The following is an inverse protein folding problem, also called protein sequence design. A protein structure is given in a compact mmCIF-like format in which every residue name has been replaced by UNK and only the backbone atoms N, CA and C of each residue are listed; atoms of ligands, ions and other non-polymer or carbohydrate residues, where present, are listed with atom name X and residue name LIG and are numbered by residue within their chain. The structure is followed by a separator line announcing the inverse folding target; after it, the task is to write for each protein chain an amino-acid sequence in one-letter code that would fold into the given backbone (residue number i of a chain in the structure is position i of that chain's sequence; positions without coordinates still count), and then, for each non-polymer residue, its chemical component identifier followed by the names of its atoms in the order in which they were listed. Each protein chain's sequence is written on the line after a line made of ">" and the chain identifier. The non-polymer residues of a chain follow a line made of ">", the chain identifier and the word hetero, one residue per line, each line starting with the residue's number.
data_IF_583158077081
#
_entry.id   IF_583158077081
#
_cell.length_a   1.000
_cell.length_b   1.000
_cell.length_c   1.000
_cell.angle_alpha   90.00
_cell.angle_beta   90.00
_cell.angle_gamma   90.00
#
_symmetry.space_group_name_H-M   'P 1'
#
loop_
_entity.id
_entity.type
_entity.pdbx_description
1 polymer ?
#
# COMPACT_ATOMS: atom_id res chain seq x y z
N UNK A 1 0.51 0.01 -6.26
CA UNK A 1 0.57 -1.00 -5.28
C UNK A 1 0.37 -1.08 -3.95
N UNK A 2 0.41 -2.05 -3.29
CA UNK A 2 0.83 -2.33 -2.01
C UNK A 2 2.02 -2.89 -1.72
N UNK A 3 3.34 -3.38 -0.38
CA UNK A 3 4.76 -3.11 -0.56
C UNK A 3 5.17 -2.75 0.80
N UNK A 4 4.57 -2.33 1.40
CA UNK A 4 4.97 -2.25 2.87
C UNK A 4 5.64 -1.04 2.83
N UNK A 5 7.20 -1.01 3.39
CA UNK A 5 8.27 -0.25 3.42
C UNK A 5 8.51 0.37 2.27
N UNK A 6 8.28 -0.47 0.80
CA UNK A 6 8.54 0.26 -0.37
C UNK A 6 7.82 0.59 -0.85
N UNK A 7 6.53 0.75 -0.48
CA UNK A 7 5.56 1.65 -0.79
C UNK A 7 5.95 2.93 -0.59
N UNK A 8 7.05 3.78 0.25
CA UNK A 8 7.68 4.91 0.14
C UNK A 8 8.22 5.30 -1.30
N UNK A 9 8.08 4.53 -1.94
CA UNK A 9 9.08 4.86 -3.81
C UNK A 9 7.54 5.44 -4.21
N UNK A 10 6.21 5.73 -3.75
CA UNK A 10 5.39 5.90 -4.35
C UNK A 10 5.10 7.25 -3.73
N UNK A 11 5.26 8.20 -2.57
CA UNK A 11 5.82 9.16 -2.09
C UNK A 11 6.88 9.78 -2.87
N UNK A 12 8.22 9.45 -3.52
CA UNK A 12 8.93 10.05 -3.91
C UNK A 12 8.69 10.00 -5.12
N UNK A 13 7.59 9.22 -6.42
CA UNK A 13 6.96 10.01 -7.45
C UNK A 13 5.67 10.96 -6.64
N UNK A 14 5.35 10.88 -6.06
CA UNK A 14 4.12 11.85 -5.89
C UNK A 14 4.79 13.12 -5.85
N UNK A 15 6.19 13.24 -5.20
CA UNK A 15 7.19 14.68 -5.09
C UNK A 15 7.50 14.85 -6.63
N UNK A 16 8.05 14.23 -7.44
CA UNK A 16 8.47 13.76 -8.89
C UNK A 16 7.34 14.72 -9.58
N UNK A 17 6.34 14.07 -9.47
CA UNK A 17 4.90 14.46 -10.12
C UNK A 17 4.53 16.03 -9.72
N UNK A 18 4.71 16.43 -8.26
CA UNK A 18 4.32 17.75 -8.17
C UNK A 18 5.50 18.54 -8.64
N UNK A 19 6.99 18.39 -8.60
CA UNK A 19 8.00 19.45 -9.33
C UNK A 19 7.47 19.43 -10.44
N UNK A 20 6.97 18.25 -11.49
CA UNK A 20 6.27 18.91 -12.62
C UNK A 20 5.17 19.76 -13.01
N UNK A 21 4.63 20.13 -11.72
CA UNK A 21 3.39 20.94 -11.68
C UNK A 21 2.38 19.86 -11.97
N UNK A 22 2.09 18.17 -12.29
CA UNK A 22 1.07 17.23 -12.02
C UNK A 22 0.58 16.25 -11.12
N UNK A 23 -0.54 16.87 -10.82
CA UNK A 23 -0.90 16.41 -9.45
C UNK A 23 -2.76 14.96 -9.97
N UNK A 24 -2.72 13.55 -9.44
CA UNK A 24 -3.62 13.13 -9.60
C UNK A 24 -4.74 13.89 -8.81
N UNK A 25 -5.78 13.58 -9.72
CA UNK A 25 -7.35 13.85 -9.55
C UNK A 25 -8.05 12.88 -8.47
N UNK A 26 -7.74 11.44 -8.51
CA UNK A 26 -7.84 10.50 -7.88
C UNK A 26 -6.75 9.32 -7.36
N UNK A 27 -6.85 9.01 -6.62
CA UNK A 27 -5.75 7.85 -6.01
C UNK A 27 -6.43 6.07 -5.85
N UNK A 28 -6.03 5.12 -6.11
CA UNK A 28 -6.50 4.16 -6.00
C UNK A 28 -5.35 3.31 -5.40
N UNK A 29 -5.44 2.76 -3.92
CA UNK A 29 -4.38 1.91 -3.36
C UNK A 29 -4.30 0.73 -2.74
N UNK A 30 -3.69 0.09 -2.53
CA UNK A 30 -3.64 -0.84 -1.54
C UNK A 30 -2.54 -1.14 -0.29
N UNK A 31 -2.77 -1.57 1.09
CA UNK A 31 -1.84 -1.83 1.66
C UNK A 31 -1.02 -0.37 2.14
N UNK A 32 0.51 -0.32 1.96
CA UNK A 32 1.37 0.61 2.01
C UNK A 32 0.71 1.51 0.79
N UNK A 33 0.51 1.39 0.08
CA UNK A 33 0.23 2.49 -1.12
C UNK A 33 -1.58 3.03 -0.67
N UNK A 34 -2.64 1.87 -0.33
CA UNK A 34 -3.22 3.05 0.19
C UNK A 34 -2.91 3.93 1.47
N UNK A 35 -2.29 3.52 1.97
CA UNK A 35 -1.63 4.42 3.01
C UNK A 35 -0.68 5.90 2.96
N UNK A 36 -0.27 5.30 1.83
CA UNK A 36 0.33 6.65 0.98
C UNK A 36 -0.59 7.68 0.28
N UNK A 37 -1.46 6.88 -0.42
CA UNK A 37 -2.69 7.61 -0.84
C UNK A 37 -3.51 8.32 0.05
N UNK A 38 -3.70 7.59 1.53
CA UNK A 38 -4.61 8.78 2.14
C UNK A 38 -3.53 9.56 3.06
N UNK A 39 -2.39 9.82 3.26
CA UNK A 39 -1.74 10.82 3.66
C UNK A 39 -1.58 11.77 2.44
N UNK A 40 -1.59 11.88 1.18
CA UNK A 40 -1.42 12.03 0.37
C UNK A 40 -2.80 13.45 0.00
N UNK A 41 -4.04 12.41 0.25
CA UNK A 41 -5.16 13.13 -0.02
C UNK A 41 -5.40 13.72 1.52
N UNK A 42 -5.11 13.33 2.75
CA UNK A 42 -4.98 14.19 3.57
C UNK A 42 -4.00 15.70 3.25
N UNK A 43 -3.45 15.97 2.12
CA UNK A 43 -2.61 17.53 2.40
C UNK A 43 -1.40 17.00 2.64
N UNK A 44 -0.83 15.87 3.24
CA UNK A 44 0.53 16.17 3.87
C UNK A 44 1.76 15.86 2.48
N UNK A 45 3.25 16.45 2.76
CA UNK A 45 3.30 16.30 1.55
C UNK A 45 4.02 15.21 1.40
N UNK A 46 5.00 14.83 -0.06
CA UNK A 46 5.57 14.02 -0.29
C UNK A 46 6.52 13.55 0.66
N UNK A 47 7.60 15.03 1.28
CA UNK A 47 8.83 14.72 1.65
C UNK A 47 8.87 14.36 3.47
N UNK A 48 7.27 14.78 3.96
CA UNK A 48 7.25 14.28 5.16
C UNK A 48 6.20 12.93 5.63
N UNK A 49 5.89 11.91 4.20
CA UNK A 49 5.49 10.78 4.55
C UNK A 49 6.33 9.93 5.17
N UNK A 50 7.56 9.92 4.69
CA UNK A 50 9.03 9.43 5.80
C UNK A 50 8.80 9.32 7.08
N UNK A 51 8.31 9.86 7.68
CA UNK A 51 8.66 10.55 9.25
C UNK A 51 7.43 9.97 10.10
N UNK A 52 6.06 9.89 9.40
CA UNK A 52 4.56 9.18 9.22
C UNK A 52 4.93 7.62 9.69
N UNK A 53 5.57 7.32 8.29
CA UNK A 53 6.19 5.94 8.82
C UNK A 53 6.88 5.32 9.87
N UNK A 54 8.07 5.78 10.12
CA UNK A 54 9.07 6.15 11.02
C UNK A 54 8.40 6.15 12.41
N UNK A 55 7.43 6.72 12.80
CA UNK A 55 6.84 6.70 13.68
C UNK A 55 5.79 6.13 14.09
N UNK A 56 4.85 5.08 13.16
CA UNK A 56 4.17 4.65 13.17
C UNK A 56 4.22 3.10 13.88
N UNK A 57 3.53 3.21 14.85
CA UNK A 57 4.09 1.59 15.56
C UNK A 57 3.81 0.29 14.78
N UNK A 58 3.18 0.32 13.66
CA UNK A 58 2.92 -1.01 12.27
C UNK A 58 4.37 -1.43 13.00
N UNK A 59 5.75 -0.82 12.93
CA UNK A 59 7.10 -1.82 12.59
C UNK A 59 7.65 -1.78 14.13
N UNK A 60 7.13 -1.84 15.13
CA UNK A 60 7.73 -1.85 16.43
C UNK A 60 6.75 -3.96 17.37
N UNK A 61 7.94 -4.03 17.76
CA UNK A 61 8.10 -5.37 18.00
C UNK A 61 6.94 -5.64 19.43
N UNK A 62 6.74 -4.50 19.79
CA UNK A 62 6.39 -4.91 21.29
C UNK A 62 4.49 -4.37 20.93
N UNK A 63 3.74 -4.57 19.51
CA UNK A 63 2.41 -4.80 19.60
C UNK A 63 2.11 -6.12 19.26
N UNK A 64 3.05 -7.41 19.65
CA UNK A 64 2.73 -8.51 19.70
C UNK A 64 1.61 -9.16 20.54
N UNK A 65 0.70 -9.79 20.11
CA UNK A 65 -0.22 -10.39 20.84
C UNK A 65 -0.15 -11.47 20.39
N UNK A 66 -0.53 -12.43 21.39
CA UNK A 66 -0.60 -14.06 21.46
C UNK A 66 -1.85 -14.55 21.56
N UNK A 67 -3.22 -14.14 21.58
CA UNK A 67 -4.49 -13.75 21.93
C UNK A 67 -4.90 -14.29 21.01
N UNK A 68 -4.67 -13.12 19.67
CA UNK A 68 -5.50 -12.91 18.86
C UNK A 68 -5.06 -13.46 17.07
N UNK A 69 -6.00 -13.75 16.54
CA UNK A 69 -5.31 -14.53 15.04
C UNK A 69 -4.89 -13.48 14.67
N UNK A 70 -3.04 -13.57 13.82
CA UNK A 70 -2.21 -12.62 14.22
C UNK A 70 -1.37 -12.07 14.72
N UNK A 71 -0.26 -11.78 14.23
CA UNK A 71 0.75 -11.49 15.92
C UNK A 71 0.62 -10.20 16.19
N UNK A 72 -0.09 -9.19 15.81
CA UNK A 72 -0.50 -7.91 15.81
C UNK A 72 -1.34 -7.14 15.91
N UNK A 73 -2.26 -6.51 16.98
CA UNK A 73 -3.26 -6.07 17.07
C UNK A 73 -3.60 -5.12 16.36
N UNK A 74 -4.67 -5.25 15.48
CA UNK A 74 -5.04 -4.08 14.04
C UNK A 74 -5.47 -3.12 14.89
N UNK A 75 -6.18 -3.10 16.32
CA UNK A 75 -6.71 -2.60 16.94
C UNK A 75 -6.50 -0.99 17.30
N UNK A 76 -5.23 -1.52 17.66
CA UNK A 76 -4.30 -0.46 18.24
C UNK A 76 -3.86 0.08 17.35
N UNK A 77 -3.87 0.70 15.95
CA UNK A 77 -3.55 1.15 14.95
C UNK A 77 -4.45 2.58 15.02
N UNK A 78 -5.67 1.97 15.34
CA UNK A 78 -6.75 2.99 15.25
C UNK A 78 -6.81 4.19 15.53
N UNK A 79 -6.10 4.46 16.78
CA UNK A 79 -5.30 5.28 17.97
C UNK A 79 -4.71 5.97 17.09
N UNK A 80 -3.27 5.58 17.12
CA UNK A 80 -2.51 6.45 15.93
C UNK A 80 -2.90 6.62 15.01
N UNK A 81 -4.04 5.99 14.03
CA UNK A 81 -4.33 6.51 12.50
C UNK A 81 -5.30 7.83 12.87
N UNK A 82 -6.19 7.75 14.11
CA UNK A 82 -6.60 9.09 14.46
C UNK A 82 -5.68 10.15 14.99
N UNK A 83 -5.16 10.30 15.20
CA UNK A 83 -4.37 10.83 15.44
C UNK A 83 -3.26 11.87 14.49
N UNK A 84 -2.82 10.78 14.02
CA UNK A 84 -1.60 11.23 12.32
C UNK A 84 -2.39 12.48 11.47
N UNK A 85 -3.58 11.32 10.95
CA UNK A 85 -4.12 11.66 10.32
C UNK A 85 -5.21 12.87 10.48
N UNK A 86 -5.26 14.31 9.85
CA UNK A 86 -6.11 14.92 9.66
C UNK A 86 -7.93 14.85 9.41
N UNK A 87 -8.06 14.08 8.12
CA UNK A 87 -9.44 13.63 8.29
C UNK A 87 -9.58 12.33 8.70
N UNK A 88 -11.27 11.89 9.15
CA UNK A 88 -11.51 10.60 9.48
C UNK A 88 -12.15 9.80 8.61
N UNK A 89 -13.18 10.91 7.37
CA UNK A 89 -13.74 9.79 6.36
C UNK A 89 -13.47 10.18 4.92
N UNK A 90 -13.48 9.61 4.16
CA UNK A 90 -13.20 9.69 2.77
C UNK A 90 -14.17 11.14 1.80
N UNK A 91 -14.81 11.80 2.63
CA UNK A 91 -15.82 12.64 1.64
C UNK A 91 -14.98 14.04 2.52
N UNK A 92 -14.01 13.89 3.39
CA UNK A 92 -13.29 15.13 4.01
C UNK A 92 -12.12 15.17 3.34
N UNK A 93 -11.34 14.35 2.54
CA UNK A 93 -10.08 13.69 1.86
C UNK A 93 -10.13 15.54 0.80
N UNK A 94 -8.73 15.80 0.54
CA UNK A 94 -8.59 16.81 -0.78
C UNK A 94 -8.52 16.72 -2.20
N UNK A 95 -8.31 15.17 -1.94
CA UNK A 95 -8.58 14.38 -3.11
C UNK A 95 -9.16 12.59 -3.24
N UNK A 96 -10.30 12.54 -4.09
CA UNK A 96 -10.99 10.94 -4.16
C UNK A 96 -9.94 10.07 -3.64
N UNK A 97 -10.11 8.98 -3.08
CA UNK A 97 -9.41 8.19 -2.60
C UNK A 97 -9.87 6.78 -2.70
N UNK A 98 -9.50 5.85 -3.37
CA UNK A 98 -10.03 4.68 -3.56
C UNK A 98 -9.26 3.18 -2.45
N UNK A 99 -9.31 2.53 -1.13
CA UNK A 99 -8.86 1.57 -0.63
C UNK A 99 -9.33 0.76 -0.81
N UNK A 100 -7.88 -0.75 -1.19
CA UNK A 100 -8.61 -1.94 -1.30
C UNK A 100 -8.24 -2.69 -0.12
N UNK A 101 -9.50 -3.83 -0.10
CA UNK A 101 -9.33 -4.95 1.03
C UNK A 101 -9.84 -6.50 0.37
N UNK A 102 -9.19 -7.42 1.79
CA UNK A 102 -9.79 -8.50 0.83
C UNK A 102 -11.01 -9.10 2.21
N UNK A 103 -12.09 -9.42 1.87
CA UNK A 103 -12.97 -9.75 2.62
C UNK A 103 -12.97 -11.17 2.75
N UNK A 104 -12.55 -11.37 3.83
CA UNK A 104 -11.99 -13.03 4.47
C UNK A 104 -13.32 -14.15 4.27
N UNK A 105 -14.55 -13.29 4.78
CA UNK A 105 -15.71 -14.26 4.49
C UNK A 105 -16.37 -14.83 3.52
N UNK A 106 -16.47 -14.27 2.55
CA UNK A 106 -17.28 -14.29 1.02
C UNK A 106 -15.89 -14.41 0.18
N UNK A 107 -14.69 -14.02 0.36
CA UNK A 107 -13.31 -14.46 -0.32
C UNK A 107 -13.63 -13.39 -1.67
N UNK A 108 -13.55 -12.29 -1.39
CA UNK A 108 -14.02 -10.74 -2.46
C UNK A 108 -13.46 -9.81 -2.10
N UNK A 109 -12.78 -9.16 -2.80
CA UNK A 109 -12.35 -7.59 -2.73
C UNK A 109 -13.01 -6.73 -2.69
N UNK A 110 -12.59 -5.78 -1.70
CA UNK A 110 -13.53 -4.77 -1.29
C UNK A 110 -13.12 -3.69 -1.77
N UNK A 111 -13.71 -2.58 -2.14
CA UNK A 111 -13.13 -1.33 -2.45
C UNK A 111 -13.56 0.19 -1.87
N UNK A 112 -13.32 0.19 -1.12
CA UNK A 112 -13.56 1.44 0.21
C UNK A 112 -13.31 3.15 -0.68
N UNK A 113 -14.55 3.98 -0.66
CA UNK A 113 -14.60 5.08 -0.98
C UNK A 113 -15.52 6.35 -0.92
N UNK A 114 -15.94 5.48 0.70
CA UNK A 114 -17.02 6.45 1.27
C UNK A 114 -16.90 6.12 2.99
N UNK A 115 -17.50 7.36 3.51
CA UNK A 115 -17.44 6.57 5.16
C UNK A 115 -16.33 6.82 6.03
N UNK A 116 -16.40 6.00 6.87
CA UNK A 116 -14.97 6.24 7.64
C UNK A 116 -13.78 5.45 7.11
N UNK A 117 -12.80 6.04 7.00
CA UNK A 117 -11.20 6.17 6.64
C UNK A 117 -10.82 5.00 6.89
N UNK A 118 -10.20 5.20 8.48
CA UNK A 118 -9.31 4.32 9.35
C UNK A 118 -9.37 2.86 8.99
N UNK A 119 -10.79 2.41 9.51
CA UNK A 119 -10.65 1.09 9.49
C UNK A 119 -10.44 0.66 8.16
N UNK A 120 -11.25 0.98 6.77
CA UNK A 120 -10.36 0.17 5.55
C UNK A 120 -8.98 0.11 5.65
N UNK A 121 -8.27 1.57 5.88
CA UNK A 121 -6.44 1.80 5.78
C UNK A 121 -6.17 0.45 6.43
N UNK A 122 -6.42 0.23 7.84
CA UNK A 122 -5.92 -0.50 8.64
C UNK A 122 -6.72 -2.21 8.11
N UNK A 123 -7.46 -2.24 7.75
CA UNK A 123 -7.73 -3.28 6.91
C UNK A 123 -6.75 -3.68 5.86
N UNK A 124 -6.85 -2.56 4.76
CA UNK A 124 -5.91 -2.60 3.81
C UNK A 124 -4.64 -3.44 3.81
N UNK A 125 -3.87 -2.86 5.04
CA UNK A 125 -2.67 -3.08 5.32
C UNK A 125 -2.39 -4.38 6.55
N UNK A 126 -3.16 -5.04 6.50
CA UNK A 126 -3.76 -5.92 7.62
C UNK A 126 -3.41 -7.31 7.48
N UNK A 127 -1.81 -7.29 6.70
CA UNK A 127 -0.78 -8.37 5.99
C UNK A 127 -1.17 -9.36 6.94
N UNK A 128 -1.46 -10.69 6.49
CA UNK A 128 -1.42 -12.02 7.02
C UNK A 128 0.02 -12.56 6.82
N UNK A 129 0.58 -13.44 7.90
CA UNK A 129 0.12 -13.32 9.09
C UNK A 129 0.72 -12.24 10.44
N UNK A 130 1.25 -11.69 9.86
CA UNK A 130 1.81 -10.40 11.27
C UNK A 130 0.70 -9.74 11.65
N UNK A 131 -0.58 -9.36 10.68
CA UNK A 131 -1.30 -8.76 11.32
C UNK A 131 -2.84 -9.33 11.53
N UNK A 132 -3.46 -8.72 12.93
CA UNK A 132 -5.02 -9.32 12.72
C UNK A 132 -5.55 -8.82 12.01
N UNK A 133 -6.83 -9.76 11.30
CA UNK A 133 -8.15 -9.36 10.40
C UNK A 133 -8.91 -7.95 11.15
N UNK A 134 -9.48 -7.42 10.35
CA UNK A 134 -9.98 -6.09 10.96
C UNK A 134 -11.52 -6.22 10.54
N UNK A 135 -12.43 -6.22 11.46
CA UNK A 135 -13.70 -6.36 11.27
C UNK A 135 -14.29 -4.63 11.06
N UNK A 136 -15.14 -4.58 9.95
CA UNK A 136 -15.99 -3.53 9.35
C UNK A 136 -17.73 -4.00 9.53
N UNK A 137 -18.26 -3.62 10.13
CA UNK A 137 -19.39 -3.96 9.88
C UNK A 137 -19.84 -5.34 10.46
N UNK A 138 -20.59 -6.15 9.77
CA UNK A 138 -20.24 -8.23 10.09
C UNK A 138 -19.42 -8.34 9.22
N UNK A 139 -18.17 -7.84 8.63
CA UNK A 139 -17.55 -8.40 7.37
C UNK A 139 -16.66 -8.54 8.03
N UNK A 140 -15.24 -9.32 7.44
CA UNK A 140 -13.76 -9.35 8.09
C UNK A 140 -13.01 -8.97 7.52
N UNK A 141 -11.88 -8.46 7.35
CA UNK A 141 -10.99 -7.99 6.25
C UNK A 141 -9.38 -8.13 6.39
N UNK A 142 -8.97 -8.27 5.62
CA UNK A 142 -7.87 -8.26 5.88
C UNK A 142 -6.88 -7.52 4.12
N UNK A 143 -5.40 -7.84 4.53
CA UNK A 143 -4.49 -6.86 3.25
C UNK A 143 -5.46 -6.95 2.03
N UNK A 144 -5.55 -5.60 1.16
CA UNK A 144 -6.10 -6.04 -0.04
C UNK A 144 -5.06 -6.64 -1.34
N UNK A 145 -3.86 -6.61 -1.10
CA UNK A 145 -2.95 -7.91 -2.13
C UNK A 145 -2.94 -9.05 -2.20
N UNK A 146 -3.71 -10.11 -1.23
CA UNK A 146 -4.14 -11.16 -1.24
C UNK A 146 -5.37 -11.08 -2.75
N UNK A 147 -6.29 -10.15 -2.90
CA UNK A 147 -7.00 -10.72 -4.48
C UNK A 147 -6.33 -9.29 -5.20
N UNK A 148 -6.28 -8.14 -5.04
CA UNK A 148 -6.08 -6.87 -5.78
C UNK A 148 -4.65 -5.68 -5.79
N UNK A 149 -3.79 -6.22 -5.45
CA UNK A 149 -2.23 -5.32 -4.65
C UNK A 149 -2.21 -4.48 -5.71
N UNK A 150 -2.57 -4.05 -6.95
CA UNK A 150 -2.83 -3.48 -8.25
C UNK A 150 -3.92 -2.38 -8.73
N UNK A 151 -4.95 -2.06 -7.96
CA UNK A 151 -5.83 -1.55 -8.14
C UNK A 151 -6.51 -0.64 -8.85
N UNK A 152 -6.71 -0.68 -10.10
CA UNK A 152 -6.85 -0.54 -11.46
C UNK A 152 -8.09 0.04 -12.00
N UNK A 153 -8.71 -0.97 -11.74
CA UNK A 153 -10.48 -1.31 -12.01
C UNK A 153 -11.28 -0.09 -11.53
N UNK A 154 -11.38 0.05 -10.51
CA UNK A 154 -12.29 0.72 -9.59
C UNK A 154 -12.15 3.04 -10.51
N UNK A 155 -10.57 2.54 -11.07
CA UNK A 155 -10.62 4.15 -11.34
C UNK A 155 -10.36 4.58 -12.65
N UNK A 156 -10.49 3.23 -13.73
CA UNK A 156 -10.15 3.59 -15.44
C UNK A 156 -11.57 3.82 -15.40
N UNK A 157 -12.42 4.13 -15.43
CA UNK A 157 -13.58 4.77 -16.07
C UNK A 157 -13.61 6.15 -15.89
N UNK A 158 -12.91 6.58 -15.09
CA UNK A 158 -12.77 7.84 -14.25
C UNK A 158 -11.64 8.67 -14.75
N UNK A 159 -10.57 8.44 -15.23
CA UNK A 159 -9.48 8.95 -15.63
C UNK A 159 -9.03 8.37 -17.51
N UNK A 160 -8.61 10.20 -17.61
CA UNK A 160 -8.19 10.08 -18.98
C UNK A 160 -6.93 9.51 -19.03
N UNK A 161 -6.21 9.68 -18.27
CA UNK A 161 -4.70 9.22 -18.09
C UNK A 161 -4.33 8.06 -16.46
N UNK A 162 -3.60 7.42 -16.74
CA UNK A 162 -3.88 6.29 -16.04
C UNK A 162 -1.62 6.34 -15.71
N UNK A 163 -1.50 6.49 -14.26
CA UNK A 163 -0.01 6.57 -13.76
C UNK A 163 -0.42 5.14 -13.10
N UNK A 164 0.47 3.94 -13.65
CA UNK A 164 0.06 3.18 -12.35
C UNK A 164 2.20 2.92 -11.83
N UNK A 165 2.12 2.97 -10.63
CA UNK A 165 3.40 2.49 -9.50
C UNK A 165 3.38 1.51 -8.87
N UNK A 166 3.71 0.14 -9.07
CA UNK A 166 4.16 -0.92 -8.51
C UNK A 166 5.85 -1.66 -7.93
N UNK A 167 5.77 -1.09 -6.95
CA UNK A 167 7.09 -1.90 -5.74
C UNK A 167 6.94 -3.25 -5.50
N UNK A 168 6.45 -4.12 -6.15
CA UNK A 168 6.46 -5.21 -5.67
C UNK A 168 6.88 -6.49 -6.97
N UNK A 169 7.73 -6.26 -7.67
CA UNK A 169 7.86 -7.10 -8.73
C UNK A 169 8.43 -8.69 -8.59
N UNK A 170 8.05 -9.70 -8.73
CA UNK A 170 8.00 -10.87 -8.01
C UNK A 170 9.66 -11.53 -8.62
N UNK A 171 10.33 -11.88 -8.04
CA UNK A 171 11.57 -12.26 -8.35
C UNK A 171 12.02 -13.50 -8.45
N UNK A 172 12.95 -13.95 -9.37
CA UNK A 172 13.14 -15.06 -9.20
C UNK A 172 13.92 -15.62 -7.98
N UNK A 173 13.91 -16.51 -7.41
CA UNK A 173 14.17 -17.15 -6.07
C UNK A 173 15.39 -18.46 -5.89
N UNK A 174 15.92 -18.86 -4.76
CA UNK A 174 16.24 -20.08 -4.68
C UNK A 174 15.87 -21.24 -3.70
N UNK A 175 15.84 -21.91 -3.83
CA UNK A 175 15.67 -23.35 -2.90
C UNK A 175 15.87 -22.51 -1.25
N UNK A 176 17.30 -22.03 -1.54
CA UNK A 176 17.42 -21.73 -0.23
C UNK A 176 17.14 -20.21 0.30
N UNK A 177 16.16 -19.79 -0.06
CA UNK A 177 15.17 -18.80 0.49
C UNK A 177 13.96 -19.59 0.70
N UNK A 178 13.52 -20.57 1.08
CA UNK A 178 12.32 -21.21 1.29
C UNK A 178 13.41 -22.38 1.88
N UNK A 179 13.85 -21.92 3.41
CA UNK A 179 14.23 -22.65 4.32
C UNK A 179 13.69 -23.14 5.48
N UNK A 180 12.21 -22.74 5.33
CA UNK A 180 11.01 -22.45 6.62
C UNK A 180 10.04 -22.31 6.36
N UNK A 181 8.87 -23.10 7.05
CA UNK A 181 7.24 -22.89 6.68
C UNK A 181 7.18 -21.43 6.46
N UNK A 182 7.89 -20.22 7.43
CA UNK A 182 7.47 -19.35 7.12
C UNK A 182 7.78 -18.48 5.85
N UNK A 183 8.58 -19.01 5.09
CA UNK A 183 9.20 -18.14 4.20
C UNK A 183 8.48 -18.66 2.87
N UNK A 184 8.21 -20.09 2.82
CA UNK A 184 7.60 -20.82 2.06
C UNK A 184 6.16 -19.81 1.46
N UNK A 185 5.37 -20.19 3.11
CA UNK A 185 4.17 -19.53 3.02
C UNK A 185 4.11 -18.12 2.60
N UNK A 186 5.40 -17.21 2.96
CA UNK A 186 5.29 -15.43 2.04
C UNK A 186 5.92 -15.78 0.85
N UNK A 187 5.93 -16.90 0.14
CA UNK A 187 6.52 -16.89 -0.93
C UNK A 187 5.20 -17.13 -1.85
N UNK A 188 4.51 -17.99 -1.07
CA UNK A 188 2.79 -18.17 -2.01
C UNK A 188 2.16 -17.26 -2.01
N UNK A 189 2.63 -15.91 -1.14
CA UNK A 189 1.22 -15.17 -0.50
C UNK A 189 1.98 -14.36 -1.78
N UNK A 190 3.41 -13.85 -2.08
CA UNK A 190 3.75 -12.95 -3.15
C UNK A 190 3.67 -13.69 -4.29
N UNK A 191 3.45 -14.55 -4.19
CA UNK A 191 3.40 -15.20 -5.92
C UNK A 191 1.34 -14.77 -6.39
N UNK A 192 0.69 -15.10 -5.34
CA UNK A 192 -0.62 -15.15 -4.96
C UNK A 192 -0.80 -13.43 -5.71
N UNK A 193 -0.07 -12.32 -4.83
CA UNK A 193 -0.27 -10.98 -5.32
C UNK A 193 0.46 -10.93 -6.20
N UNK A 194 1.64 -11.10 -6.72
CA UNK A 194 1.88 -10.58 -7.79
C UNK A 194 1.11 -10.65 -9.42
N UNK A 195 0.11 -12.50 -9.05
CA UNK A 195 -0.91 -12.22 -10.09
C UNK A 195 -0.64 -11.93 -11.16
N UNK A 196 -1.62 -12.12 -12.37
CA UNK A 196 -1.13 -11.63 -13.88
C UNK A 196 -1.17 -9.82 -13.74
N UNK A 197 -1.06 -9.21 -13.37
CA UNK A 197 -0.70 -8.18 -13.27
C UNK A 197 -0.41 -7.77 -14.88
N UNK A 198 -0.07 -8.47 -15.67
CA UNK A 198 0.94 -7.74 -16.97
C UNK A 198 -0.42 -7.38 -17.69
N UNK A 199 -1.49 -7.51 -17.77
CA UNK A 199 -2.84 -7.27 -18.19
C UNK A 199 -3.40 -5.83 -17.69
N UNK A 200 -3.14 -5.49 -16.84
CA UNK A 200 -3.09 -4.36 -15.98
C UNK A 200 -2.19 -3.22 -15.94
N UNK A 201 -0.72 -3.74 -16.17
CA UNK A 201 0.01 -2.78 -16.84
C UNK A 201 0.28 -2.46 -17.68
N UNK A 202 -0.47 -3.02 -19.40
CA UNK A 202 -1.31 -2.29 -20.67
C UNK A 202 -1.92 -1.35 -20.58
N UNK A 203 -2.79 -1.42 -19.30
CA UNK A 203 -3.83 -0.29 -18.91
C UNK A 203 -3.33 1.17 -18.12
N UNK A 204 -1.98 1.24 -18.33
CA UNK A 204 -1.44 2.42 -17.82
C UNK A 204 -0.61 3.42 -18.37
N UNK A 205 -0.72 4.47 -18.92
CA UNK A 205 -0.39 5.49 -19.80
C UNK A 205 1.19 5.35 -19.73
N UNK A 206 1.35 5.67 -18.39
CA UNK A 206 3.07 5.78 -17.71
C UNK A 206 2.88 4.90 -16.58
N UNK A 207 3.83 3.50 -16.86
CA UNK A 207 3.95 2.39 -15.56
C UNK A 207 5.59 2.75 -15.26
N UNK A 208 5.38 3.04 -13.70
CA UNK A 208 6.70 2.77 -13.04
C UNK A 208 6.96 1.11 -12.34
N UNK A 209 7.78 0.55 -12.91
CA UNK A 209 7.99 -0.66 -11.90
C UNK A 209 9.35 -0.69 -11.10
N UNK A 210 9.44 -0.63 -9.83
CA UNK A 210 9.91 -0.09 -8.73
C UNK A 210 10.81 -1.47 -8.47
N UNK A 211 12.23 -1.48 -8.92
CA UNK A 211 13.02 -2.81 -8.58
C UNK A 211 13.21 -2.59 -6.87
N UNK A 212 12.58 -2.74 -5.85
CA UNK A 212 13.08 -2.97 -4.68
C UNK A 212 13.15 -4.10 -4.23
N UNK A 213 13.74 -5.06 -4.94
CA UNK A 213 13.30 -6.30 -4.05
C UNK A 213 14.89 -6.06 -2.49
N UNK A 214 15.69 -5.60 -3.50
CA UNK A 214 16.91 -5.56 -1.59
C UNK A 214 15.78 -4.68 -0.76
N UNK A 215 14.87 -4.65 -0.50
CA UNK A 215 14.67 -4.63 0.69
C UNK A 215 13.08 -4.99 1.34
N UNK A 216 13.17 -5.33 1.77
CA UNK A 216 12.04 -6.70 2.73
C UNK A 216 10.84 -5.31 3.30
N UNK A 217 9.83 -6.07 2.93
CA UNK A 217 8.44 -5.10 3.49
C UNK A 217 8.54 -4.66 4.57
N UNK A 218 8.99 -5.46 5.30
CA UNK A 218 9.09 -4.57 6.91
C UNK A 218 10.26 -3.98 7.32
N UNK A 219 11.31 -3.64 6.51
CA UNK A 219 12.56 -3.06 6.71
C UNK A 219 12.53 -1.46 6.74
N UNK A 220 12.17 -1.23 8.11
CA UNK A 220 12.10 0.37 8.34
C UNK A 220 13.58 1.25 8.65
N UNK A 221 14.67 0.64 8.48
CA UNK A 221 15.77 1.03 7.92
C UNK A 221 15.49 1.73 6.21
N UNK A 222 15.54 1.20 5.58
CA UNK A 222 15.46 1.52 4.15
C UNK A 222 14.03 2.60 3.87
N UNK A 223 13.56 3.01 4.04
CA UNK A 223 12.41 3.85 4.40
C UNK A 223 12.86 5.42 3.62
N UNK A 224 13.76 5.48 3.90
CA UNK A 224 14.64 6.83 3.13
C UNK A 224 14.57 6.41 1.74
N UNK A 225 15.66 5.54 1.81
CA UNK A 225 15.96 4.57 0.67
C UNK A 225 15.19 4.54 -0.54
N UNK A 226 13.69 3.70 0.13
CA UNK A 226 12.85 3.56 -1.24
C UNK A 226 12.18 4.75 -1.77
N UNK A 227 11.96 6.02 -0.59
CA UNK A 227 11.56 7.02 -1.15
C UNK A 227 12.57 7.65 -2.57
N UNK A 228 13.84 7.82 -2.00
CA UNK A 228 14.84 8.70 -2.98
C UNK A 228 14.77 7.87 -4.60
N UNK A 229 14.55 6.26 -4.19
CA UNK A 229 14.48 5.67 -5.18
C UNK A 229 13.53 5.82 -6.07
N UNK A 230 11.93 5.96 -5.49
CA UNK A 230 11.08 6.70 -6.49
C UNK A 230 11.06 7.87 -6.95
N UNK A 231 11.62 8.53 -6.02
CA UNK A 231 11.79 9.95 -6.59
C UNK A 231 12.61 10.12 -7.77
N UNK A 232 13.65 9.34 -8.29
CA UNK A 232 14.63 9.14 -9.31
C UNK A 232 14.07 8.77 -9.96
N UNK A 233 13.31 7.51 -10.03
CA UNK A 233 12.71 6.94 -10.58
C UNK A 233 11.39 7.61 -11.51
N UNK A 234 10.77 8.47 -10.68
CA UNK A 234 9.93 9.60 -11.27
C UNK A 234 10.59 10.54 -12.50
N UNK A 235 11.35 11.21 -11.72
CA UNK A 235 12.14 12.27 -12.48
C UNK A 235 12.31 12.11 -13.68
N UNK A 236 13.17 10.79 -13.70
CA UNK A 236 13.62 9.68 -15.03
C UNK A 236 12.42 9.86 -16.07
N UNK A 237 11.11 8.66 -15.46
CA UNK A 237 10.22 8.60 -16.30
C UNK A 237 9.35 9.91 -17.18
N UNK A 238 9.34 10.67 -16.05
CA UNK A 238 8.64 11.79 -16.43
C UNK A 238 8.96 12.64 -17.02
N UNK A 239 10.76 12.40 -17.27
CA UNK A 239 11.17 13.00 -18.54
C UNK A 239 11.09 12.93 -19.96
N UNK A 240 11.15 11.14 -20.25
CA UNK A 240 10.27 10.59 -21.26
C UNK A 240 8.96 11.16 -22.10
N UNK A 241 7.95 11.73 -21.50
CA UNK A 241 6.79 12.65 -21.59
C UNK A 241 6.82 13.82 -22.23
#
# INVERSE_FOLDING_TARGET
>A
SGGGVRALAHAGLLKALEEKGLRPSIISGTSGGALIGALYACGVKPDDMTRFFKETPLFKWSMITFRKVGLVDSAKYAKFFKRELQYHTFEELQLPLIVTATNLLNGKVQYFNQGELIQPLIASAALPPYFSPVRIGESLYCDGGLLDNFPIEPIKKQCDKIIGSFVNPLETITEKDLSNSFQFMQRIYNIAMDGNYSRKFKKCDLLLLHNLSNIRVLDTKMLDHAFEYGYEMGIKRLAEL
#
